data_IF_228533765796
#
_entry.id   IF_228533765796
#
_cell.length_a   1.000
_cell.length_b   1.000
_cell.length_c   1.000
_cell.angle_alpha   90.00
_cell.angle_beta   90.00
_cell.angle_gamma   90.00
#
_symmetry.space_group_name_H-M   'P 1'
#
loop_
_entity.id
_entity.type
_entity.pdbx_description
1 polymer ?
#
# COMPACT_ATOMS: atom_id res chain seq x y z
N UNK A 1 -0.28 40.19 35.08
CA UNK A 1 0.61 39.06 34.50
C UNK A 1 -0.02 37.91 33.55
N UNK A 2 0.55 38.08 32.25
CA UNK A 2 0.30 36.99 31.21
C UNK A 2 0.34 35.99 31.73
N UNK A 3 -0.36 34.64 31.60
CA UNK A 3 0.26 33.16 30.97
C UNK A 3 -0.63 32.54 30.35
N UNK A 4 -1.11 32.89 29.26
CA UNK A 4 -2.20 32.15 28.26
C UNK A 4 -0.69 30.42 28.26
N UNK A 5 -1.45 29.82 28.63
CA UNK A 5 -1.01 28.76 27.54
C UNK A 5 -1.52 28.44 26.32
N UNK A 6 -1.05 29.16 25.73
CA UNK A 6 -0.86 28.73 24.36
C UNK A 6 -0.41 27.50 23.98
N UNK A 7 -1.46 26.12 23.98
CA UNK A 7 -0.73 24.69 23.67
C UNK A 7 -0.19 24.65 21.97
N UNK A 8 0.81 24.62 22.00
CA UNK A 8 1.66 24.87 20.69
C UNK A 8 1.06 23.46 20.04
N UNK A 9 -0.59 22.87 19.32
CA UNK A 9 -0.21 22.07 18.84
C UNK A 9 0.79 21.81 17.74
N UNK A 10 1.79 21.23 17.77
CA UNK A 10 2.79 21.21 17.02
C UNK A 10 2.10 20.12 15.26
N UNK A 11 0.96 21.18 14.98
CA UNK A 11 0.15 20.28 13.56
C UNK A 11 0.96 19.57 12.68
N UNK A 12 1.76 18.89 12.69
CA UNK A 12 2.35 18.25 11.85
C UNK A 12 1.75 18.10 10.78
N UNK A 13 1.99 18.78 9.80
CA UNK A 13 1.20 18.74 8.61
C UNK A 13 1.54 17.32 8.16
N UNK A 14 0.29 17.16 7.24
CA UNK A 14 0.51 15.71 6.88
C UNK A 14 1.37 15.82 5.64
N UNK A 15 2.48 14.82 5.96
CA UNK A 15 3.90 14.49 4.92
C UNK A 15 3.09 14.34 3.52
N UNK A 16 2.17 13.78 3.32
CA UNK A 16 0.87 13.23 1.90
C UNK A 16 -0.42 13.86 2.42
N UNK A 17 -1.32 14.09 0.87
CA UNK A 17 -2.50 14.62 1.39
C UNK A 17 -3.46 12.91 1.49
N UNK A 18 -4.19 13.43 2.01
CA UNK A 18 -5.43 12.27 2.32
C UNK A 18 -5.51 11.42 1.27
N UNK A 19 -5.61 11.85 0.40
CA UNK A 19 -6.09 10.93 -1.18
C UNK A 19 -4.65 10.04 -1.20
N UNK A 20 -3.84 10.52 -1.05
CA UNK A 20 -2.57 9.59 -1.10
C UNK A 20 -2.79 7.91 -0.16
N UNK A 21 -3.60 8.73 1.28
CA UNK A 21 -3.50 7.66 2.09
C UNK A 21 -4.30 6.68 1.67
N UNK A 22 -5.27 7.19 1.17
CA UNK A 22 -6.54 6.19 0.18
C UNK A 22 -5.80 5.20 -0.55
N UNK A 23 -5.21 5.64 -1.58
CA UNK A 23 -4.08 4.97 -2.63
C UNK A 23 -3.06 4.02 -2.27
N UNK A 24 -2.76 4.14 -0.88
CA UNK A 24 -1.56 3.52 -0.45
C UNK A 24 -2.68 2.35 0.12
N UNK A 25 -3.34 3.09 1.12
CA UNK A 25 -4.45 1.79 1.57
C UNK A 25 -4.65 0.55 0.40
N UNK A 26 -5.36 1.30 -0.81
CA UNK A 26 -5.43 0.37 -1.31
C UNK A 26 -4.86 -0.75 -2.40
N UNK A 27 -3.06 -0.06 -2.79
CA UNK A 27 -2.20 -0.97 -2.91
C UNK A 27 -1.88 -1.72 -1.75
N UNK A 28 -1.61 -1.53 -0.47
CA UNK A 28 -0.97 -2.57 0.90
C UNK A 28 -2.29 -3.84 0.59
N UNK A 29 -3.67 -3.66 0.00
CA UNK A 29 -4.15 -4.34 0.40
C UNK A 29 -4.08 -5.62 -1.01
N UNK A 30 -3.84 -5.11 -1.92
CA UNK A 30 -3.59 -5.58 -3.26
C UNK A 30 -2.01 -6.54 -3.28
N UNK A 31 -1.29 -6.51 -2.28
CA UNK A 31 -0.18 -6.55 -1.80
C UNK A 31 -0.95 -7.81 -1.33
N UNK A 32 -1.54 -8.18 0.11
CA UNK A 32 -1.83 -9.00 0.84
C UNK A 32 -2.43 -9.89 0.15
N UNK A 33 -3.74 -9.32 -0.41
CA UNK A 33 -4.20 -10.36 -1.45
C UNK A 33 -3.48 -11.54 -2.57
N UNK A 34 -2.30 -10.41 -2.89
CA UNK A 34 -1.44 -11.37 -3.71
C UNK A 34 -0.85 -12.36 -2.96
N UNK A 35 -0.36 -11.66 -1.43
CA UNK A 35 0.49 -12.71 -0.67
C UNK A 35 -0.32 -14.01 -0.33
N UNK A 36 -1.56 -13.48 0.43
CA UNK A 36 -2.27 -14.83 0.66
C UNK A 36 -2.97 -15.64 -0.19
N UNK A 37 -3.06 -15.18 -1.63
CA UNK A 37 -3.01 -16.61 -2.40
C UNK A 37 -2.05 -17.54 -2.82
N UNK A 38 -0.88 -16.87 -2.51
CA UNK A 38 0.96 -17.64 -2.58
C UNK A 38 0.57 -18.88 -1.63
N UNK A 39 -0.02 -18.35 -0.40
CA UNK A 39 -0.09 -19.01 1.00
C UNK A 39 -0.72 -20.40 0.83
N UNK A 40 -1.71 -20.69 0.10
CA UNK A 40 -3.09 -21.29 0.13
C UNK A 40 -2.28 -22.76 -0.65
N UNK A 41 -1.17 -22.53 -1.42
CA UNK A 41 -0.77 -24.00 -1.92
C UNK A 41 0.34 -24.86 -1.52
N UNK A 42 0.28 -24.75 -0.11
CA UNK A 42 1.07 -25.45 0.86
C UNK A 42 1.08 -27.17 0.80
N UNK A 43 1.63 -27.82 0.51
CA UNK A 43 1.62 -29.48 0.08
C UNK A 43 2.01 -30.13 1.75
N UNK A 44 0.94 -30.34 2.41
CA UNK A 44 0.90 -30.99 3.89
C UNK A 44 1.81 -32.39 3.65
N UNK A 45 2.14 -32.93 2.72
CA UNK A 45 3.44 -33.91 2.60
C UNK A 45 4.34 -33.41 1.28
N UNK A 46 5.53 -33.28 1.74
CA UNK A 46 6.73 -33.40 1.07
C UNK A 46 7.06 -34.35 -0.34
N UNK A 47 6.27 -35.32 0.36
CA UNK A 47 6.70 -36.73 -0.32
C UNK A 47 5.71 -36.97 -2.06
N UNK A 48 4.74 -36.04 -1.66
CA UNK A 48 3.73 -36.10 -2.94
C UNK A 48 3.69 -35.00 -3.70
N UNK A 49 3.96 -35.40 -4.87
CA UNK A 49 4.07 -33.84 -5.91
C UNK A 49 2.33 -33.57 -5.94
N UNK A 50 1.64 -33.07 -5.85
CA UNK A 50 -0.04 -32.47 -5.49
C UNK A 50 0.44 -31.26 -7.09
N UNK A 51 0.01 -31.81 -7.57
CA UNK A 51 -0.52 -30.77 -9.34
C UNK A 51 -0.66 -29.66 -8.67
N UNK A 52 -1.61 -29.62 -7.91
CA UNK A 52 -2.39 -28.13 -7.08
C UNK A 52 -1.23 -27.04 -7.11
N UNK A 53 -0.12 -27.37 -6.30
CA UNK A 53 1.34 -26.49 -6.41
C UNK A 53 1.29 -25.84 -7.81
N UNK A 54 1.48 -26.81 -8.76
CA UNK A 54 1.72 -26.10 -10.37
C UNK A 54 -0.07 -25.74 -10.74
N UNK A 55 -0.71 -25.06 -10.00
CA UNK A 55 -1.63 -24.09 -11.02
C UNK A 55 -1.49 -23.16 -10.89
N UNK A 56 -1.00 -22.83 -12.21
CA UNK A 56 -0.51 -21.96 -13.16
C UNK A 56 -1.58 -20.74 -13.22
N UNK A 57 -2.63 -21.00 -12.67
CA UNK A 57 -3.30 -19.80 -12.34
C UNK A 57 -2.90 -18.51 -11.00
N UNK A 58 -2.64 -19.59 -9.95
CA UNK A 58 -1.61 -19.06 -8.16
C UNK A 58 -0.57 -18.46 -9.22
N UNK A 59 0.38 -19.09 -9.39
CA UNK A 59 1.34 -19.22 -10.16
C UNK A 59 1.69 -17.25 -10.88
N UNK A 60 0.60 -16.97 -11.57
CA UNK A 60 0.63 -15.76 -12.81
C UNK A 60 -0.27 -15.15 -11.76
N UNK A 61 -1.05 -14.95 -11.35
CA UNK A 61 -2.16 -14.37 -10.84
C UNK A 61 -1.69 -13.70 -9.82
N UNK A 62 -0.92 -14.31 -8.62
CA UNK A 62 -0.37 -13.82 -7.65
C UNK A 62 0.89 -12.75 -7.92
N UNK A 63 1.34 -13.26 -8.78
CA UNK A 63 2.65 -12.33 -9.28
C UNK A 63 2.01 -11.07 -9.67
N UNK A 64 1.39 -11.26 -10.94
CA UNK A 64 0.83 -9.59 -11.24
C UNK A 64 -0.04 -9.05 -9.76
N UNK A 65 -0.65 -9.57 -9.63
CA UNK A 65 -1.77 -8.78 -7.99
C UNK A 65 -0.52 -8.09 -7.46
N UNK A 66 0.54 -8.97 -7.40
CA UNK A 66 1.88 -8.51 -6.48
C UNK A 66 2.10 -7.28 -7.06
N UNK A 67 2.60 -7.22 -8.25
CA UNK A 67 3.26 -6.24 -9.50
C UNK A 67 2.35 -5.00 -9.18
N UNK A 68 1.42 -4.98 -9.97
CA UNK A 68 -0.27 -4.25 -9.79
C UNK A 68 -0.10 -3.11 -8.12
N UNK A 69 0.14 -4.07 -7.35
CA UNK A 69 0.14 -3.23 -5.85
C UNK A 69 1.27 -2.57 -5.70
N UNK A 70 2.76 -3.17 -6.12
CA UNK A 70 3.80 -1.95 -5.97
C UNK A 70 3.31 -1.26 -6.93
N UNK A 71 3.22 -1.50 -8.36
CA UNK A 71 3.29 0.39 -8.90
C UNK A 71 2.19 0.94 -8.29
N UNK A 72 0.74 0.77 -7.62
CA UNK A 72 0.19 1.82 -7.16
C UNK A 72 0.53 2.17 -5.85
N UNK A 73 1.45 1.80 -5.26
CA UNK A 73 2.22 1.93 -4.09
C UNK A 73 2.93 3.13 -4.44
N UNK A 74 3.87 2.94 -5.28
CA UNK A 74 4.92 3.57 -6.39
C UNK A 74 4.43 4.82 -6.70
N UNK A 75 3.06 5.01 -7.66
CA UNK A 75 2.22 6.20 -8.03
C UNK A 75 1.67 6.54 -6.41
N UNK A 76 1.46 6.08 -5.52
CA UNK A 76 0.82 6.71 -4.55
C UNK A 76 1.68 8.05 -4.23
N UNK A 77 2.55 7.26 -3.71
CA UNK A 77 3.73 7.83 -2.96
C UNK A 77 4.61 9.03 -3.81
N UNK A 78 4.79 8.67 -5.19
CA UNK A 78 5.34 9.63 -6.26
C UNK A 78 4.39 10.94 -6.15
N UNK A 79 3.04 10.54 -6.07
CA UNK A 79 2.37 11.82 -6.13
C UNK A 79 2.25 12.49 -5.37
N UNK A 80 2.96 13.70 -5.39
CA UNK A 80 2.88 14.85 -4.87
C UNK A 80 2.50 16.11 -5.98
N UNK A 81 1.36 16.44 -5.59
CA UNK A 81 0.39 17.49 -5.90
C UNK A 81 1.43 18.42 -5.38
N UNK A 82 2.05 19.49 -5.88
CA UNK A 82 2.63 20.81 -5.14
C UNK A 82 1.73 21.25 -4.60
N UNK A 83 2.50 21.54 -3.52
CA UNK A 83 1.35 22.65 -2.85
C UNK A 83 1.03 23.86 -3.60
N UNK A 84 0.07 24.29 -4.23
CA UNK A 84 -0.86 25.79 -4.58
C UNK A 84 -0.20 26.64 -3.57
N UNK A 85 1.02 27.05 -3.76
CA UNK A 85 0.88 28.38 -3.10
C UNK A 85 0.02 29.76 -3.72
N UNK A 86 -1.26 29.68 -3.05
CA UNK A 86 -2.03 30.60 -3.90
C UNK A 86 -1.13 32.18 -3.05
N UNK A 87 -1.49 32.86 -4.13
CA UNK A 87 -1.48 34.53 -3.87
C UNK A 87 0.02 34.95 -2.90
N UNK A 88 0.57 35.99 -3.78
CA UNK A 88 1.16 37.34 -3.99
C UNK A 88 0.22 37.67 -5.23
N UNK A 89 -0.91 38.31 -4.57
CA UNK A 89 -1.21 39.51 -5.75
C UNK A 89 -1.13 40.66 -5.39
#
# INVERSE_FOLDING_TARGET
MKLEQKENKEGKAPLFRTTNYILMAVGLVLLLLGYLLLRGGQVADPNTFDGEIFNTRRLVVSPILMFLGIVMEAVAIMWHPRKKSESEA
#
